data_IF_636832342705
#
_entry.id   IF_636832342705
#
_cell.length_a   1.000
_cell.length_b   1.000
_cell.length_c   1.000
_cell.angle_alpha   90.00
_cell.angle_beta   90.00
_cell.angle_gamma   90.00
#
_symmetry.space_group_name_H-M   'P 1'
#
loop_
_entity.id
_entity.type
_entity.pdbx_description
1 polymer ?
#
# COMPACT_ATOMS: atom_id res chain seq x y z
N UNK A 1 0.38 12.43 10.79
CA UNK A 1 1.14 11.10 10.65
C UNK A 1 2.43 10.87 10.08
N UNK A 2 3.40 9.74 10.00
CA UNK A 2 4.62 9.67 9.55
C UNK A 2 4.80 10.03 8.35
N UNK A 3 3.43 10.17 7.64
CA UNK A 3 3.58 10.26 5.73
C UNK A 3 4.12 11.74 5.49
N UNK A 4 3.73 12.56 6.37
CA UNK A 4 4.68 13.99 6.62
C UNK A 4 5.81 14.17 6.58
N UNK A 5 6.65 13.69 6.99
CA UNK A 5 8.07 13.07 7.05
C UNK A 5 9.07 13.13 5.40
N UNK A 6 8.06 13.08 4.78
CA UNK A 6 8.59 12.82 3.26
C UNK A 6 9.30 10.93 3.38
N UNK A 7 10.15 10.86 1.96
CA UNK A 7 10.55 9.09 2.14
C UNK A 7 11.74 9.05 3.28
N UNK A 8 11.48 8.28 4.03
CA UNK A 8 12.34 7.24 4.53
C UNK A 8 13.75 6.38 4.26
N UNK A 9 15.00 6.63 4.56
CA UNK A 9 15.92 5.44 4.09
C UNK A 9 14.95 4.05 4.53
N UNK A 10 15.62 3.31 4.01
CA UNK A 10 15.15 1.79 3.67
C UNK A 10 16.95 1.17 3.73
N UNK A 11 17.05 0.38 4.80
CA UNK A 11 18.23 -0.81 5.14
C UNK A 11 18.26 -1.68 5.34
N UNK A 12 18.79 -2.58 4.15
CA UNK A 12 18.59 -4.02 4.01
C UNK A 12 18.46 -4.56 5.85
N UNK A 13 18.17 -5.96 5.49
CA UNK A 13 17.75 -6.58 7.00
C UNK A 13 17.94 -7.97 6.51
N UNK A 14 19.27 -8.42 7.20
CA UNK A 14 19.32 -9.79 7.42
C UNK A 14 19.25 -10.37 8.51
N UNK A 15 18.48 -11.92 8.08
CA UNK A 15 19.25 -12.67 7.09
C UNK A 15 18.24 -12.41 6.14
N UNK A 16 16.99 -11.76 6.34
CA UNK A 16 16.20 -11.53 4.63
C UNK A 16 16.82 -10.51 3.84
N UNK A 17 15.64 -10.77 2.37
CA UNK A 17 15.84 -10.14 1.20
C UNK A 17 14.77 -9.18 1.44
N UNK A 18 14.62 -8.52 2.41
CA UNK A 18 13.75 -7.38 2.68
C UNK A 18 14.33 -6.02 3.21
N UNK A 19 13.43 -4.81 2.75
CA UNK A 19 14.43 -3.52 3.64
C UNK A 19 13.12 -3.12 4.14
N UNK A 20 13.68 -2.92 5.30
CA UNK A 20 13.12 -1.60 6.36
C UNK A 20 13.56 -0.46 7.01
N UNK A 21 12.53 0.21 7.04
CA UNK A 21 13.00 1.87 7.67
C UNK A 21 14.08 1.99 8.45
N UNK A 22 14.45 2.70 8.28
CA UNK A 22 16.04 2.82 9.63
C UNK A 22 15.69 2.88 10.94
N UNK A 23 16.17 2.04 11.88
CA UNK A 23 15.87 2.39 12.90
C UNK A 23 16.44 3.83 13.48
N UNK A 24 17.41 4.73 12.93
CA UNK A 24 17.51 6.20 12.81
C UNK A 24 16.36 6.88 13.03
N UNK A 25 15.66 6.17 11.99
CA UNK A 25 14.21 7.37 10.90
C UNK A 25 12.82 6.65 12.11
N UNK A 26 13.01 5.31 12.13
CA UNK A 26 11.70 4.36 12.57
C UNK A 26 11.77 4.87 14.38
N UNK A 27 12.80 4.70 15.21
CA UNK A 27 12.51 4.74 16.92
C UNK A 27 12.48 6.57 17.24
N UNK A 28 12.63 7.52 16.53
CA UNK A 28 12.28 9.27 16.63
C UNK A 28 10.80 8.87 16.36
N UNK A 29 10.44 8.12 15.07
CA UNK A 29 9.01 8.42 14.64
C UNK A 29 8.24 7.56 15.66
N UNK A 30 8.77 6.49 16.70
CA UNK A 30 7.56 5.64 17.17
C UNK A 30 7.67 6.48 18.96
N UNK A 31 8.74 7.00 19.13
CA UNK A 31 8.11 8.03 20.49
C UNK A 31 7.78 9.49 19.94
N UNK A 32 7.13 9.83 18.57
CA UNK A 32 6.44 10.86 18.43
C UNK A 32 5.60 10.97 18.63
N UNK A 33 4.65 9.86 18.39
CA UNK A 33 3.19 8.99 18.50
C UNK A 33 2.46 8.18 18.57
N UNK A 34 1.51 7.86 18.76
CA UNK A 34 1.22 6.47 19.21
C UNK A 34 0.86 5.73 17.50
N UNK A 35 1.21 4.39 18.06
CA UNK A 35 0.94 3.17 17.23
C UNK A 35 -0.10 2.75 17.03
N UNK A 36 -0.64 2.95 15.93
CA UNK A 36 -2.70 2.29 15.95
C UNK A 36 -2.73 1.02 14.81
N UNK A 37 -3.30 -0.08 15.57
CA UNK A 37 -3.63 -1.21 15.02
C UNK A 37 -4.63 -1.17 14.15
N UNK A 38 -4.59 -1.64 13.08
CA UNK A 38 -5.78 -1.26 12.18
C UNK A 38 -6.26 -3.01 12.29
N UNK A 39 -7.47 -3.03 12.98
CA UNK A 39 -8.53 -4.20 13.01
C UNK A 39 -9.50 -3.78 12.16
N UNK A 40 -10.25 -5.11 11.03
CA UNK A 40 -10.32 -4.83 10.42
C UNK A 40 -11.97 -5.92 10.32
N UNK A 41 -12.96 -6.13 9.96
CA UNK A 41 -13.71 -7.17 9.67
C UNK A 41 -13.36 -7.41 8.02
N UNK A 42 -13.66 -8.81 7.86
CA UNK A 42 -14.30 -9.27 6.41
C UNK A 42 -15.26 -8.54 5.70
N UNK A 43 -14.36 -7.58 4.12
CA UNK A 43 -14.99 -6.89 3.66
C UNK A 43 -14.48 -5.05 3.79
N UNK A 44 -13.74 -5.40 5.11
CA UNK A 44 -14.02 -3.75 5.67
C UNK A 44 -12.36 -3.27 4.80
N UNK A 45 -12.26 -1.94 4.18
CA UNK A 45 -11.14 -1.62 4.09
C UNK A 45 -9.82 -0.21 4.51
N UNK A 46 -8.92 -0.28 4.39
CA UNK A 46 -8.35 0.66 5.28
C UNK A 46 -7.44 1.83 4.11
N UNK A 47 -7.48 2.88 3.69
CA UNK A 47 -7.01 3.49 2.92
C UNK A 47 -5.38 4.13 3.64
N UNK A 48 -4.78 4.45 3.25
CA UNK A 48 -3.61 5.34 3.43
C UNK A 48 -2.61 5.73 2.70
N UNK A 49 -1.85 6.97 3.59
CA UNK A 49 -0.75 7.43 2.21
C UNK A 49 0.48 6.54 1.77
N UNK A 50 0.81 6.72 0.60
CA UNK A 50 1.88 5.92 0.41
C UNK A 50 3.33 6.36 1.21
N UNK A 51 3.54 7.06 1.85
CA UNK A 51 4.55 7.51 2.75
C UNK A 51 4.58 7.10 4.42
N UNK A 52 3.08 6.55 4.32
CA UNK A 52 2.35 6.05 5.86
C UNK A 52 3.58 5.22 6.39
N UNK A 53 4.39 5.00 7.34
CA UNK A 53 4.79 4.04 7.94
C UNK A 53 4.05 2.80 8.65
N UNK A 54 3.87 1.75 8.22
CA UNK A 54 3.18 0.67 8.49
C UNK A 54 3.89 -0.54 7.97
N UNK A 55 3.71 -1.24 8.75
CA UNK A 55 4.00 -2.99 8.94
C UNK A 55 2.94 -4.16 9.66
N UNK A 56 2.98 -5.34 8.86
CA UNK A 56 2.23 -6.54 8.91
C UNK A 56 2.87 -6.68 10.07
N UNK A 57 2.00 -7.53 10.99
CA UNK A 57 2.46 -8.53 12.57
C UNK A 57 2.66 -9.55 12.11
N UNK A 58 3.49 -10.54 12.96
CA UNK A 58 3.33 -11.74 12.85
C UNK A 58 1.38 -12.75 13.04
N UNK A 59 1.49 -13.38 12.39
CA UNK A 59 0.01 -13.88 12.83
C UNK A 59 -0.08 -15.16 13.74
N UNK A 60 -0.36 -15.21 15.35
CA UNK A 60 -0.57 -16.14 16.28
C UNK A 60 -1.52 -16.66 15.99
N UNK A 61 -2.85 -16.78 15.41
CA UNK A 61 -4.19 -16.99 15.18
C UNK A 61 -4.45 -18.75 14.99
N UNK A 62 -3.22 -19.12 14.41
CA UNK A 62 -3.52 -20.61 14.07
C UNK A 62 -4.54 -20.83 12.61
N UNK A 63 -5.13 -19.82 11.93
CA UNK A 63 -5.91 -19.13 10.78
C UNK A 63 -5.09 -18.65 10.03
N UNK A 64 -4.99 -18.89 8.85
CA UNK A 64 -4.86 -18.14 7.72
C UNK A 64 -5.51 -16.42 8.03
N UNK A 65 -4.54 -15.40 7.51
CA UNK A 65 -4.99 -13.92 7.67
C UNK A 65 -5.16 -13.65 5.92
N UNK A 66 -6.00 -13.54 5.34
CA UNK A 66 -6.41 -13.17 3.95
C UNK A 66 -6.04 -11.55 4.04
N UNK A 67 -5.28 -11.22 3.52
CA UNK A 67 -5.46 -9.73 2.86
C UNK A 67 -5.31 -9.12 0.88
N UNK A 68 -5.66 -8.24 0.49
CA UNK A 68 -5.15 -7.54 -0.76
C UNK A 68 -5.13 -6.49 -0.78
N UNK A 69 -4.16 -5.92 -1.48
CA UNK A 69 -3.83 -4.56 -1.35
C UNK A 69 -4.09 -4.26 -2.98
N UNK A 70 -4.17 -2.72 -2.85
CA UNK A 70 -4.02 -1.91 -4.12
C UNK A 70 -3.25 -0.57 -3.85
N UNK A 71 -2.97 -0.41 -4.89
CA UNK A 71 -2.30 0.81 -5.13
C UNK A 71 -3.19 2.12 -5.92
N UNK A 72 -3.96 2.61 -5.69
CA UNK A 72 -4.57 3.88 -6.35
C UNK A 72 -4.06 5.23 -6.50
N UNK A 73 -4.07 5.85 -7.70
CA UNK A 73 -2.39 7.32 -7.98
C UNK A 73 -3.48 7.53 -9.01
N UNK A 74 -3.34 8.98 -8.99
CA UNK A 74 -3.45 10.30 -10.00
C UNK A 74 -2.86 9.39 -11.80
N UNK A 75 -3.91 9.07 -12.25
CA UNK A 75 -3.51 8.68 -13.89
C UNK A 75 -2.65 10.00 -14.54
N UNK A 76 -2.97 11.01 -13.88
CA UNK A 76 -1.53 11.58 -14.84
C UNK A 76 -0.41 12.14 -14.11
N UNK A 77 -0.10 11.59 -12.68
CA UNK A 77 1.33 11.56 -12.63
C UNK A 77 1.82 10.14 -12.99
N UNK A 78 3.30 10.27 -13.40
CA UNK A 78 4.04 9.47 -13.83
C UNK A 78 4.12 8.74 -13.03
N UNK A 79 4.12 7.01 -13.04
CA UNK A 79 4.72 5.97 -11.96
C UNK A 79 5.90 6.03 -11.39
N UNK A 80 6.60 6.17 -12.35
CA UNK A 80 8.09 5.95 -12.25
C UNK A 80 8.18 4.44 -12.03
N UNK A 81 7.50 3.61 -12.42
CA UNK A 81 7.66 2.29 -12.82
C UNK A 81 7.17 2.17 -14.04
N UNK A 82 7.50 0.68 -14.99
CA UNK A 82 6.96 0.38 -15.97
C UNK A 82 6.29 -0.99 -15.53
N UNK A 83 5.09 -0.14 -14.73
CA UNK A 83 4.08 -1.11 -14.64
C UNK A 83 2.39 -0.39 -15.55
N UNK A 84 1.40 -1.08 -16.08
CA UNK A 84 0.40 -0.68 -16.85
C UNK A 84 -0.66 -1.24 -15.85
N UNK A 85 -1.37 0.58 -15.18
CA UNK A 85 -2.11 0.17 -14.48
C UNK A 85 -3.76 -0.10 -15.12
N UNK A 86 -4.86 0.00 -14.35
CA UNK A 86 -6.19 0.22 -14.89
C UNK A 86 -6.92 1.34 -14.67
N UNK A 87 -7.48 2.16 -15.51
CA UNK A 87 -8.13 3.10 -14.86
C UNK A 87 -9.51 2.79 -14.49
N UNK A 88 -9.51 3.13 -13.21
CA UNK A 88 -10.84 3.15 -12.47
C UNK A 88 -11.69 3.86 -12.46
N UNK A 89 -11.15 5.01 -12.79
CA UNK A 89 -12.35 6.36 -12.50
C UNK A 89 -11.36 7.47 -13.77
N UNK A 90 -12.18 8.29 -14.66
CA UNK A 90 -11.62 9.21 -15.78
C UNK A 90 -13.07 10.20 -16.21
N UNK A 91 -13.07 11.35 -15.75
CA UNK A 91 -14.11 12.75 -16.62
C UNK A 91 -13.74 12.28 -17.82
N UNK A 92 -12.71 13.02 -18.76
CA UNK A 92 -12.33 12.72 -19.88
C UNK A 92 -12.98 11.77 -20.54
N UNK A 93 -12.57 10.94 -19.97
CA UNK A 93 -12.56 8.81 -21.16
C UNK A 93 -13.39 7.99 -20.20
N UNK A 94 -14.58 8.45 -20.04
CA UNK A 94 -15.28 7.26 -18.42
C UNK A 94 -15.56 6.32 -19.39
N UNK A 95 -15.50 6.15 -20.36
CA UNK A 95 -15.66 4.95 -21.06
C UNK A 95 -14.50 4.08 -21.36
N UNK A 96 -13.64 4.40 -20.92
CA UNK A 96 -12.17 3.81 -20.79
C UNK A 96 -11.48 3.43 -19.48
N UNK A 97 -12.63 3.25 -18.43
CA UNK A 97 -12.40 2.88 -16.88
C UNK A 97 -12.96 1.71 -16.83
N UNK A 98 -12.14 0.80 -15.71
CA UNK A 98 -12.69 -0.69 -15.41
C UNK A 98 -13.79 -0.81 -14.66
N UNK A 99 -14.80 -1.31 -14.55
CA UNK A 99 -16.51 -0.66 -14.30
C UNK A 99 -16.70 -2.19 -13.11
N UNK A 100 -16.19 -3.14 -13.78
CA UNK A 100 -16.66 -4.52 -12.74
C UNK A 100 -15.70 -5.66 -13.12
N UNK A 101 -16.08 -6.67 -11.81
CA UNK A 101 -15.11 -7.60 -11.78
C UNK A 101 -14.62 -8.00 -13.31
N UNK A 102 -15.69 -8.73 -14.24
CA UNK A 102 -15.84 -9.54 -15.22
C UNK A 102 -14.79 -8.71 -16.30
N UNK A 103 -14.44 -7.44 -16.24
CA UNK A 103 -14.02 -6.76 -16.87
C UNK A 103 -12.72 -7.03 -16.36
N UNK A 104 -12.40 -6.52 -15.19
CA UNK A 104 -11.01 -6.79 -14.75
C UNK A 104 -10.55 -8.08 -14.70
N UNK A 105 -11.20 -9.56 -14.64
CA UNK A 105 -10.80 -10.70 -15.33
C UNK A 105 -10.35 -10.87 -16.28
N UNK A 106 -11.19 -10.11 -17.44
CA UNK A 106 -10.21 -10.14 -18.81
C UNK A 106 -9.24 -9.28 -19.16
N UNK A 107 -8.85 -8.48 -18.17
CA UNK A 107 -7.93 -7.81 -18.69
C UNK A 107 -5.97 -8.79 -18.60
N UNK A 108 -4.90 -8.61 -19.43
CA UNK A 108 -3.98 -8.77 -19.26
C UNK A 108 -3.63 -7.71 -18.23
N UNK A 109 -2.38 -8.47 -17.17
CA UNK A 109 -1.28 -7.90 -16.65
C UNK A 109 -0.32 -7.78 -17.08
N UNK A 110 0.32 -6.63 -17.96
CA UNK A 110 1.40 -6.47 -18.67
C UNK A 110 2.01 -5.66 -18.09
#
# INVERSE_FOLDING_TARGET
GTHRNGMADHIPQRPYNYLEIDPKVLHPALQSGPVVDVVLNPGDAVLFNTLLFHQGQDNRSGRARWSIDFRYQDARQPTLIDLQGHLVRSRNHPGRTVRTARQWCNLKMS
#
